data_IF_095194211977
#
_entry.id   IF_095194211977
#
_cell.length_a   1.000
_cell.length_b   1.000
_cell.length_c   1.000
_cell.angle_alpha   90.00
_cell.angle_beta   90.00
_cell.angle_gamma   90.00
#
_symmetry.space_group_name_H-M   'P 1'
#
loop_
_entity.id
_entity.type
_entity.pdbx_description
1 polymer ?
#
# COMPACT_ATOMS: atom_id res chain seq x y z
N UNK A 1 -5.37 15.59 -14.70
CA UNK A 1 -3.85 15.69 -15.05
C UNK A 1 -3.57 15.42 -16.11
N UNK A 2 -4.13 14.64 -17.37
CA UNK A 2 -3.28 13.83 -18.27
C UNK A 2 -3.99 14.73 -19.54
N UNK A 3 -4.45 15.94 -19.79
CA UNK A 3 -4.76 16.41 -20.20
C UNK A 3 -3.25 17.80 -20.96
N UNK A 4 -2.63 17.82 -19.83
CA UNK A 4 -0.92 18.18 -20.13
C UNK A 4 -0.90 17.64 -21.06
N UNK A 5 -0.56 16.04 -21.28
CA UNK A 5 -0.44 15.69 -22.46
C UNK A 5 -1.18 15.38 -23.50
N UNK A 6 -2.44 16.23 -23.37
CA UNK A 6 -3.55 16.29 -24.56
C UNK A 6 -3.33 17.49 -25.44
N UNK A 7 -2.55 18.48 -25.19
CA UNK A 7 -1.55 19.65 -26.52
C UNK A 7 -1.55 19.27 -27.47
N UNK A 8 -1.52 19.56 -28.75
CA UNK A 8 -2.20 20.49 -29.28
C UNK A 8 -3.00 20.60 -30.43
N UNK A 9 -3.90 21.04 -30.42
CA UNK A 9 -4.23 22.16 -31.85
C UNK A 9 -3.96 23.22 -32.53
N UNK A 10 -4.18 24.23 -31.46
CA UNK A 10 -3.72 25.80 -31.40
C UNK A 10 -3.26 26.47 -29.82
N UNK A 11 -2.92 25.54 -28.82
CA UNK A 11 -2.51 26.00 -27.50
C UNK A 11 -1.78 25.35 -26.67
N UNK A 12 -1.62 24.15 -26.95
CA UNK A 12 -1.66 22.96 -26.06
C UNK A 12 0.41 23.14 -25.92
N UNK A 13 0.76 22.10 -25.16
CA UNK A 13 2.24 21.63 -24.97
C UNK A 13 2.47 20.53 -26.03
N UNK A 14 4.16 20.47 -26.72
CA UNK A 14 4.35 19.65 -27.36
C UNK A 14 5.86 19.87 -27.38
N UNK A 15 6.84 18.32 -27.11
CA UNK A 15 8.37 18.37 -28.12
C UNK A 15 8.85 19.53 -28.72
N UNK A 16 9.60 20.18 -27.75
CA UNK A 16 10.60 21.60 -28.90
C UNK A 16 9.83 22.98 -29.18
N UNK A 17 9.12 23.05 -28.13
CA UNK A 17 8.19 24.37 -28.52
C UNK A 17 9.00 25.24 -28.39
N UNK A 18 9.87 25.11 -27.68
CA UNK A 18 10.66 26.45 -27.69
C UNK A 18 11.54 26.73 -28.32
N UNK A 19 11.84 26.26 -29.34
CA UNK A 19 12.47 26.05 -30.54
C UNK A 19 11.16 27.09 -31.54
N UNK A 20 10.01 27.26 -31.16
CA UNK A 20 9.36 28.49 -32.00
C UNK A 20 9.19 29.63 -31.16
N UNK A 21 9.69 29.42 -29.51
CA UNK A 21 9.27 30.53 -29.01
C UNK A 21 10.18 30.47 -27.44
N UNK A 22 11.11 31.09 -27.56
CA UNK A 22 12.09 30.49 -26.61
C UNK A 22 11.30 30.77 -24.90
N UNK A 23 11.51 29.64 -24.06
CA UNK A 23 10.62 29.94 -22.35
C UNK A 23 8.98 29.81 -22.66
N UNK A 24 8.60 29.52 -23.79
CA UNK A 24 6.92 29.16 -24.13
C UNK A 24 6.87 27.80 -22.87
N UNK A 25 7.54 27.13 -23.12
CA UNK A 25 7.28 26.02 -22.06
C UNK A 25 7.26 26.26 -20.82
N UNK A 26 8.28 26.82 -20.50
CA UNK A 26 8.56 27.65 -18.57
C UNK A 26 6.83 28.26 -18.67
N UNK A 27 6.79 29.01 -19.64
CA UNK A 27 5.44 30.38 -19.56
C UNK A 27 3.99 29.26 -19.25
N UNK A 28 4.34 28.15 -20.00
CA UNK A 28 2.82 27.37 -19.83
C UNK A 28 2.33 26.44 -18.94
N UNK A 29 3.94 25.93 -18.38
CA UNK A 29 4.09 25.45 -16.97
C UNK A 29 3.64 26.54 -15.89
N UNK A 30 4.10 27.81 -15.96
CA UNK A 30 3.91 28.50 -14.85
C UNK A 30 2.64 28.74 -14.68
N UNK A 31 1.33 28.82 -16.11
CA UNK A 31 0.31 29.19 -15.59
C UNK A 31 -0.67 27.72 -15.55
N UNK A 32 -0.24 26.51 -15.38
CA UNK A 32 -0.87 25.61 -15.55
C UNK A 32 -0.65 25.30 -14.00
N UNK A 33 0.46 25.72 -13.40
CA UNK A 33 0.89 25.71 -12.00
C UNK A 33 0.20 26.72 -11.44
N UNK A 34 0.23 27.92 -11.85
CA UNK A 34 -0.86 28.96 -11.01
C UNK A 34 -2.41 28.82 -11.18
N UNK A 35 -3.39 28.42 -12.27
CA UNK A 35 -4.27 28.05 -12.20
C UNK A 35 -4.73 26.80 -11.22
N UNK A 36 -3.83 25.55 -11.09
CA UNK A 36 -3.97 24.87 -10.06
C UNK A 36 -3.77 25.18 -8.39
N UNK A 37 -2.64 26.36 -8.42
CA UNK A 37 -2.72 26.81 -6.77
C UNK A 37 -4.01 27.62 -6.80
N UNK A 38 -4.49 28.40 -7.48
CA UNK A 38 -6.12 29.19 -7.55
C UNK A 38 -6.96 28.07 -7.12
N UNK A 39 -6.91 26.67 -7.39
CA UNK A 39 -8.17 25.70 -7.21
C UNK A 39 -7.76 25.21 -6.10
N UNK A 40 -6.62 25.44 -5.62
CA UNK A 40 -6.30 24.80 -3.93
C UNK A 40 -6.52 25.53 -2.95
N UNK A 41 -6.48 27.45 -2.82
CA UNK A 41 -6.70 28.58 -2.27
C UNK A 41 -7.68 28.36 -2.62
N UNK A 42 -8.81 28.36 -3.37
CA UNK A 42 -10.54 28.20 -3.60
C UNK A 42 -10.81 27.23 -1.88
N UNK A 43 -10.27 25.59 -2.65
CA UNK A 43 -10.63 24.93 -1.44
C UNK A 43 -10.36 25.27 0.14
N UNK A 44 -9.39 25.96 0.03
CA UNK A 44 -8.42 25.83 1.76
C UNK A 44 -9.09 27.01 1.94
N UNK A 45 -9.58 28.39 1.61
CA UNK A 45 -10.45 29.42 1.89
C UNK A 45 -11.58 29.40 2.54
N UNK A 46 -12.30 27.61 2.32
CA UNK A 46 -13.35 27.23 3.08
C UNK A 46 -12.93 26.51 4.02
N UNK A 47 -12.42 25.16 3.75
CA UNK A 47 -11.63 24.29 4.64
C UNK A 47 -10.37 24.14 4.86
N UNK A 48 -9.50 24.98 5.57
CA UNK A 48 -8.15 25.55 5.51
C UNK A 48 -7.47 24.26 6.26
N UNK A 49 -8.31 23.05 6.33
CA UNK A 49 -7.73 22.10 7.14
C UNK A 49 -7.69 20.86 6.11
N UNK A 50 -8.37 20.93 4.98
CA UNK A 50 -8.09 19.64 3.73
C UNK A 50 -6.63 20.00 3.45
N UNK A 51 -6.14 18.26 3.35
CA UNK A 51 -4.74 18.10 3.11
C UNK A 51 -5.66 17.55 1.38
N UNK A 52 -4.43 18.51 0.37
CA UNK A 52 -4.50 17.92 -0.72
C UNK A 52 -3.25 17.12 -1.62
N UNK A 53 -3.80 16.54 -2.32
CA UNK A 53 -3.14 15.21 -2.96
C UNK A 53 -2.89 15.53 -4.48
N UNK A 54 -1.76 15.64 -4.84
CA UNK A 54 -1.58 15.90 -6.34
C UNK A 54 -1.03 15.06 -6.67
N UNK A 55 -2.10 13.99 -7.17
CA UNK A 55 -1.75 12.61 -7.70
C UNK A 55 -0.94 12.55 -9.28
N UNK A 56 0.06 11.47 -9.72
CA UNK A 56 1.09 11.71 -10.69
C UNK A 56 0.52 11.13 -11.71
N UNK A 57 0.88 10.38 -12.94
CA UNK A 57 0.39 9.91 -13.53
C UNK A 57 1.51 8.42 -14.04
N UNK A 58 1.29 7.50 -15.05
CA UNK A 58 1.98 6.35 -15.67
C UNK A 58 2.64 6.74 -16.84
N UNK A 59 3.58 5.71 -17.31
CA UNK A 59 4.34 6.32 -18.52
C UNK A 59 3.21 5.74 -19.53
N UNK A 60 2.82 6.81 -20.15
CA UNK A 60 1.88 6.12 -21.16
C UNK A 60 2.08 5.15 -22.28
N UNK A 61 1.43 4.59 -23.11
CA UNK A 61 1.27 4.03 -24.41
C UNK A 61 0.72 3.68 -25.39
N UNK A 62 1.60 5.32 -26.39
CA UNK A 62 1.08 5.34 -27.37
C UNK A 62 1.27 4.08 -28.76
N UNK A 63 1.70 3.02 -28.28
CA UNK A 63 1.70 1.96 -29.64
C UNK A 63 0.47 1.05 -29.24
N UNK A 64 -0.34 1.86 -29.76
CA UNK A 64 -1.91 0.94 -30.46
C UNK A 64 -1.79 0.63 -31.31
N UNK A 65 -2.50 -0.64 -31.84
CA UNK A 65 -2.80 -1.08 -33.38
C UNK A 65 -2.78 -0.01 -34.10
N UNK A 66 -2.52 0.03 -36.08
CA UNK A 66 -2.37 0.85 -36.75
C UNK A 66 -3.68 1.06 -36.85
N UNK A 67 -4.48 -0.12 -36.83
CA UNK A 67 -6.36 0.13 -37.49
C UNK A 67 -7.22 0.95 -36.31
N UNK A 68 -6.46 0.59 -35.51
CA UNK A 68 -7.44 1.65 -33.86
C UNK A 68 -6.51 3.29 -33.81
N UNK A 69 -5.43 3.33 -33.88
CA UNK A 69 -4.27 4.62 -33.49
C UNK A 69 -5.05 6.16 -34.19
N UNK A 70 -5.75 6.09 -35.29
CA UNK A 70 -6.43 7.20 -35.65
C UNK A 70 -7.69 7.94 -34.70
N UNK A 71 -7.97 6.71 -33.74
CA UNK A 71 -8.87 7.48 -32.84
C UNK A 71 -8.20 8.59 -31.64
N UNK A 72 -7.39 8.44 -31.00
CA UNK A 72 -7.25 8.86 -30.15
C UNK A 72 -4.97 8.70 -30.43
N UNK A 73 -4.54 7.53 -30.17
CA UNK A 73 -3.00 7.74 -29.93
C UNK A 73 -2.24 8.77 -31.16
N UNK A 74 -2.89 8.11 -32.49
CA UNK A 74 -1.83 8.53 -33.37
C UNK A 74 -2.08 10.52 -33.74
N UNK A 75 -3.16 10.49 -33.67
CA UNK A 75 -3.26 12.19 -33.63
C UNK A 75 -2.66 13.04 -32.36
N UNK A 76 -2.84 12.19 -31.28
CA UNK A 76 -2.02 12.71 -30.02
C UNK A 76 -1.01 12.94 -30.08
N UNK A 77 0.15 11.95 -30.73
CA UNK A 77 1.73 11.68 -31.36
C UNK A 77 1.93 12.49 -31.71
N UNK A 78 1.69 12.67 -32.87
CA UNK A 78 1.40 14.17 -33.83
C UNK A 78 1.27 15.79 -32.74
N UNK A 79 0.32 15.79 -32.38
CA UNK A 79 -0.17 16.85 -31.50
C UNK A 79 1.36 16.97 -30.64
N UNK A 80 1.60 16.20 -29.99
CA UNK A 80 2.64 16.32 -29.33
C UNK A 80 4.03 16.05 -30.23
N UNK A 81 4.32 16.18 -31.39
CA UNK A 81 5.96 17.29 -32.19
C UNK A 81 5.64 17.94 -32.66
N UNK A 82 6.55 18.48 -32.82
CA UNK A 82 6.45 20.26 -33.48
C UNK A 82 6.38 20.02 -34.88
N UNK A 83 7.38 19.23 -35.74
CA UNK A 83 7.30 18.38 -37.02
C UNK A 83 6.74 17.02 -36.79
N UNK A 84 5.54 16.40 -36.94
CA UNK A 84 5.43 15.14 -37.13
C UNK A 84 5.23 14.52 -38.41
N UNK A 85 5.68 15.37 -39.07
CA UNK A 85 6.03 14.65 -40.45
C UNK A 85 7.70 14.21 -40.86
N UNK A 86 8.71 14.84 -40.26
CA UNK A 86 9.68 14.61 -39.97
C UNK A 86 10.31 14.44 -38.72
N UNK A 87 10.15 15.01 -37.39
CA UNK A 87 10.55 14.06 -36.08
C UNK A 87 9.24 14.07 -35.38
N UNK A 88 8.28 12.52 -35.55
CA UNK A 88 7.53 12.39 -34.64
C UNK A 88 8.16 11.80 -33.37
N UNK A 89 7.23 12.11 -32.52
CA UNK A 89 7.84 12.22 -30.98
C UNK A 89 8.04 10.66 -30.40
N UNK A 90 8.72 10.28 -29.78
CA UNK A 90 9.14 8.85 -29.65
C UNK A 90 8.67 8.74 -28.26
N UNK A 91 9.02 7.06 -27.41
CA UNK A 91 7.85 6.81 -26.17
C UNK A 91 8.74 7.58 -25.68
N UNK A 92 10.12 7.01 -25.40
CA UNK A 92 11.36 7.84 -24.46
C UNK A 92 11.06 9.07 -24.19
N UNK A 93 10.46 9.83 -25.29
CA UNK A 93 10.35 11.59 -25.25
C UNK A 93 9.50 11.55 -24.67
N UNK A 94 8.12 10.76 -24.99
CA UNK A 94 7.06 11.16 -24.57
C UNK A 94 7.13 10.93 -23.14
N UNK A 95 7.59 9.76 -22.50
CA UNK A 95 7.91 9.51 -21.28
C UNK A 95 8.97 10.46 -20.77
N UNK A 96 9.80 11.37 -20.88
CA UNK A 96 10.70 12.30 -20.91
C UNK A 96 9.57 13.67 -20.58
N UNK A 97 9.21 14.16 -21.34
CA UNK A 97 8.10 14.74 -21.19
C UNK A 97 7.08 14.80 -19.57
N UNK A 98 6.64 13.42 -20.02
CA UNK A 98 5.80 13.41 -18.83
C UNK A 98 6.77 13.51 -17.19
N UNK A 99 8.56 12.84 -17.23
CA UNK A 99 9.08 13.62 -16.01
C UNK A 99 9.03 14.45 -15.72
N UNK A 100 9.20 15.56 -16.77
CA UNK A 100 9.53 16.69 -16.68
C UNK A 100 8.10 17.39 -16.06
N UNK A 101 7.07 16.85 -16.31
CA UNK A 101 5.73 17.20 -15.36
C UNK A 101 5.37 16.65 -13.71
N UNK A 102 6.08 15.78 -13.74
CA UNK A 102 6.01 14.92 -12.41
C UNK A 102 7.53 16.25 -11.29
N UNK A 103 8.36 16.14 -11.86
CA UNK A 103 9.30 16.88 -11.40
C UNK A 103 8.94 18.78 -10.97
N UNK A 104 7.83 18.99 -12.23
CA UNK A 104 7.38 20.35 -10.95
C UNK A 104 6.47 20.02 -10.29
N UNK A 105 5.51 19.18 -10.46
CA UNK A 105 4.77 18.76 -9.13
C UNK A 105 5.15 18.52 -7.98
N UNK A 106 6.26 17.83 -7.87
CA UNK A 106 7.39 17.58 -7.18
C UNK A 106 7.94 18.63 -6.67
N UNK A 107 8.41 19.75 -7.11
CA UNK A 107 9.17 21.03 -6.83
C UNK A 107 7.71 21.74 -6.24
N UNK A 108 6.48 21.67 -6.39
CA UNK A 108 5.62 22.56 -6.31
C UNK A 108 4.77 22.21 -5.31
N UNK A 109 5.30 20.71 -4.81
CA UNK A 109 4.27 20.31 -3.53
C UNK A 109 5.09 20.58 -2.44
N UNK A 110 6.79 20.31 -2.20
CA UNK A 110 7.10 19.70 -1.40
C UNK A 110 7.61 22.00 -0.51
N UNK A 111 7.31 22.39 -1.96
CA UNK A 111 7.23 24.12 -1.55
C UNK A 111 6.06 24.70 -1.03
N UNK A 112 4.81 23.44 -0.76
CA UNK A 112 4.00 24.07 -0.31
C UNK A 112 2.88 22.98 0.74
N UNK A 113 3.63 23.45 2.29
CA UNK A 113 3.33 22.28 3.36
C UNK A 113 2.08 21.83 3.29
N UNK A 114 1.06 22.15 2.79
CA UNK A 114 -0.47 22.12 2.52
C UNK A 114 -0.95 20.77 1.61
N UNK A 115 0.05 20.88 0.03
CA UNK A 115 -0.14 19.63 -0.58
C UNK A 115 0.61 18.55 -0.21
N UNK A 116 0.24 17.38 -0.73
CA UNK A 116 1.08 16.20 -0.80
C UNK A 116 1.01 15.23 -2.17
N UNK A 117 2.45 14.89 -2.48
CA UNK A 117 2.53 14.38 -3.88
C UNK A 117 2.20 12.41 -3.80
N UNK A 118 1.42 12.31 -5.04
CA UNK A 118 1.11 10.70 -4.52
C UNK A 118 2.12 10.46 -6.14
N UNK A 119 3.29 10.00 -5.99
CA UNK A 119 4.26 9.12 -7.09
C UNK A 119 3.78 7.91 -7.09
N UNK A 120 3.54 7.74 -8.56
CA UNK A 120 2.85 6.58 -9.14
C UNK A 120 3.58 5.94 -10.48
N UNK A 121 4.39 7.10 -11.43
CA UNK A 121 5.54 6.46 -12.67
C UNK A 121 6.07 5.64 -12.19
N UNK A 122 6.02 4.59 -13.18
CA UNK A 122 6.64 3.13 -13.18
C UNK A 122 6.04 2.09 -12.70
N UNK A 123 4.74 2.70 -11.86
CA UNK A 123 4.08 1.31 -11.14
C UNK A 123 3.75 0.42 -11.59
N UNK A 124 3.26 0.57 -13.00
CA UNK A 124 2.80 -0.68 -13.60
C UNK A 124 4.25 -1.89 -13.93
N UNK A 125 5.13 -1.10 -14.60
CA UNK A 125 6.50 -1.80 -14.44
C UNK A 125 7.16 -2.11 -13.36
N UNK A 126 6.87 -1.92 -12.05
CA UNK A 126 6.76 -2.60 -10.93
C UNK A 126 6.10 -3.73 -10.40
N UNK A 127 4.67 -3.47 -11.56
CA UNK A 127 3.47 -4.78 -10.80
C UNK A 127 3.51 -6.35 -12.05
N UNK A 128 3.78 -5.13 -13.09
CA UNK A 128 3.66 -5.80 -14.27
C UNK A 128 5.02 -6.43 -14.75
N UNK A 129 6.08 -5.88 -15.39
CA UNK A 129 7.46 -5.45 -15.55
C UNK A 129 7.30 -4.45 -17.43
N UNK A 130 8.18 -4.16 -17.62
CA UNK A 130 7.95 -3.03 -18.85
C UNK A 130 8.30 -4.00 -20.83
N UNK A 131 8.03 -5.51 -20.26
CA UNK A 131 8.27 -6.40 -21.40
C UNK A 131 9.09 -6.57 -21.88
N UNK A 132 10.79 -6.21 -21.13
CA UNK A 132 11.82 -6.73 -21.27
C UNK A 132 12.52 -7.37 -19.88
N UNK A 133 11.96 -7.00 -18.64
CA UNK A 133 12.12 -7.57 -17.71
C UNK A 133 10.73 -7.85 -16.61
N UNK A 134 10.78 -8.53 -15.91
CA UNK A 134 9.45 -9.11 -15.48
C UNK A 134 8.81 -8.69 -14.18
N UNK A 135 7.73 -8.74 -13.97
CA UNK A 135 7.13 -8.07 -12.26
C UNK A 135 8.60 -8.26 -11.45
N UNK A 136 8.51 -6.74 -10.89
CA UNK A 136 8.96 -6.74 -9.58
C UNK A 136 10.70 -6.90 -9.26
N UNK A 137 11.09 -6.74 -11.03
CA UNK A 137 12.36 -5.98 -10.95
C UNK A 137 12.68 -4.80 -10.75
N UNK A 138 11.81 -4.09 -11.33
CA UNK A 138 12.16 -2.24 -11.37
C UNK A 138 11.34 -2.13 -9.77
N UNK A 139 12.34 -1.74 -9.18
CA UNK A 139 11.47 -0.92 -7.48
C UNK A 139 10.27 -0.30 -7.84
N UNK A 140 9.52 -0.38 -6.84
CA UNK A 140 8.13 0.46 -6.47
C UNK A 140 8.33 1.79 -6.24
N UNK A 141 7.94 2.53 -7.00
CA UNK A 141 7.70 3.86 -6.69
C UNK A 141 7.99 4.61 -5.02
N UNK A 142 8.96 5.69 -4.87
CA UNK A 142 9.07 6.21 -3.71
C UNK A 142 7.77 7.04 -3.54
N UNK A 143 7.70 7.04 -1.89
CA UNK A 143 6.34 7.26 -1.43
C UNK A 143 7.01 8.84 -0.72
N UNK A 144 7.92 8.70 -0.15
CA UNK A 144 8.26 9.93 1.00
C UNK A 144 8.84 11.09 0.13
N UNK A 145 8.71 12.36 0.40
CA UNK A 145 9.40 13.66 0.28
C UNK A 145 10.81 13.57 0.95
N UNK A 146 11.74 14.27 0.44
CA UNK A 146 11.51 15.68 -0.68
C UNK A 146 11.41 14.90 -2.13
N UNK A 147 12.38 13.74 -2.15
CA UNK A 147 12.79 13.10 -3.38
C UNK A 147 12.00 12.39 -4.01
N UNK A 148 11.54 11.34 -3.44
CA UNK A 148 10.36 10.18 -3.90
C UNK A 148 10.91 9.32 -4.49
N UNK A 149 12.10 9.12 -3.69
CA UNK A 149 13.24 7.87 -4.25
C UNK A 149 12.69 6.48 -3.58
N UNK A 150 12.98 5.62 -5.31
CA UNK A 150 13.42 5.90 -6.29
C UNK A 150 12.43 6.70 -7.34
N UNK A 151 12.48 7.94 -7.48
CA UNK A 151 11.89 8.65 -8.91
C UNK A 151 12.97 9.05 -9.56
N UNK A 152 12.33 8.64 -10.90
CA UNK A 152 11.78 7.84 -11.22
C UNK A 152 11.62 6.54 -11.23
N UNK A 153 10.48 5.89 -10.84
CA UNK A 153 10.87 4.50 -10.56
C UNK A 153 10.29 3.81 -12.50
N UNK A 154 11.02 2.30 -12.15
CA UNK A 154 10.92 1.53 -13.49
C UNK A 154 11.80 2.35 -14.93
N UNK A 155 11.70 1.74 -15.64
CA UNK A 155 12.60 2.21 -17.20
C UNK A 155 11.75 3.40 -17.96
N UNK A 156 12.43 4.63 -17.89
CA UNK A 156 11.59 5.98 -18.52
C UNK A 156 11.75 5.63 -20.33
N UNK A 157 12.94 4.48 -20.71
CA UNK A 157 12.48 4.25 -21.67
C UNK A 157 11.79 3.66 -22.85
N UNK A 158 10.72 3.04 -22.07
CA UNK A 158 9.65 2.23 -22.09
C UNK A 158 8.22 2.28 -21.57
N UNK A 159 7.59 2.27 -22.66
CA UNK A 159 5.64 2.89 -22.22
C UNK A 159 5.67 1.19 -20.96
N UNK A 160 4.87 1.73 -20.49
CA UNK A 160 3.70 0.54 -19.67
C UNK A 160 3.48 -0.29 -20.57
N UNK A 161 3.09 -1.29 -20.15
CA UNK A 161 2.17 -2.35 -21.22
C UNK A 161 1.25 -1.89 -21.59
N UNK A 162 0.89 -2.66 -23.22
CA UNK A 162 -1.01 -1.76 -23.59
C UNK A 162 -1.76 -2.63 -22.62
N UNK A 163 -1.35 -3.81 -22.19
CA UNK A 163 -2.80 -4.62 -21.48
C UNK A 163 -3.20 -4.00 -20.44
N UNK A 164 -2.32 -3.24 -19.50
CA UNK A 164 -2.59 -1.86 -18.60
C UNK A 164 -3.51 -0.99 -19.00
N UNK A 165 -3.58 -0.80 -19.76
CA UNK A 165 -4.40 0.78 -20.51
C UNK A 165 -5.94 0.05 -20.75
N UNK A 166 -7.05 0.79 -20.13
CA UNK A 166 -8.26 0.45 -20.56
C UNK A 166 -8.70 0.47 -22.20
N UNK A 167 -9.81 -0.41 -22.57
CA UNK A 167 -10.09 -0.60 -23.79
C UNK A 167 -11.42 0.14 -23.82
N UNK A 168 -11.55 1.24 -24.87
CA UNK A 168 -13.21 2.03 -25.03
C UNK A 168 -13.93 1.20 -26.20
N UNK A 169 -15.08 0.33 -25.71
CA UNK A 169 -16.18 0.04 -26.61
C UNK A 169 -15.11 -0.99 -26.95
N UNK A 170 -14.58 -1.64 -26.44
CA UNK A 170 -13.99 -3.13 -26.77
C UNK A 170 -12.07 -2.63 -27.80
N UNK A 171 -12.39 -1.23 -27.78
CA UNK A 171 -11.01 -0.95 -28.99
C UNK A 171 -9.98 -0.73 -27.53
N UNK A 172 -8.92 -1.39 -28.26
CA UNK A 172 -7.52 -0.86 -27.11
C UNK A 172 -7.12 0.02 -28.08
N UNK A 173 -7.18 1.50 -28.41
CA UNK A 173 -7.34 2.79 -28.85
C UNK A 173 -6.69 4.10 -27.36
N UNK A 174 -6.97 3.87 -26.53
CA UNK A 174 -6.79 4.80 -25.52
C UNK A 174 -5.05 4.76 -25.17
N UNK A 175 -4.19 5.23 -25.07
CA UNK A 175 -2.98 5.45 -24.73
C UNK A 175 -2.36 6.24 -23.13
N UNK A 176 -3.77 6.34 -22.34
CA UNK A 176 -3.19 7.26 -21.41
C UNK A 176 -3.97 7.17 -20.23
N UNK A 177 -5.28 6.12 -19.70
CA UNK A 177 -6.00 5.72 -18.93
C UNK A 177 -5.55 4.46 -18.88
N UNK A 178 -5.39 3.98 -17.50
CA UNK A 178 -5.11 2.89 -16.96
C UNK A 178 -6.26 2.07 -17.06
N UNK A 179 -6.53 0.73 -17.41
CA UNK A 179 -7.57 -0.15 -17.13
C UNK A 179 -7.85 -0.40 -15.31
N UNK A 180 -9.00 -0.91 -14.98
CA UNK A 180 -9.37 -1.28 -13.73
C UNK A 180 -8.38 -1.33 -12.94
N UNK A 181 -7.38 -2.62 -13.43
CA UNK A 181 -6.82 -3.34 -12.37
C UNK A 181 -5.71 -2.22 -11.93
N UNK A 182 -4.60 -1.51 -13.21
CA UNK A 182 -4.19 -0.45 -13.00
C UNK A 182 -3.83 0.62 -12.43
N UNK A 183 -5.64 1.58 -11.89
CA UNK A 183 -5.94 2.30 -10.96
C UNK A 183 -6.15 1.21 -9.64
N UNK A 184 -6.38 0.22 -9.10
CA UNK A 184 -6.56 -0.06 -8.17
C UNK A 184 -4.89 0.03 -7.44
N UNK A 185 -4.12 -0.58 -8.11
CA UNK A 185 -2.38 -0.38 -7.91
C UNK A 185 -1.99 1.21 -7.67
N UNK A 186 -2.83 2.29 -8.58
CA UNK A 186 -2.23 3.64 -8.14
C UNK A 186 -2.84 3.62 -7.14
N UNK A 187 -4.29 3.58 -6.45
CA UNK A 187 -4.60 4.31 -5.48
C UNK A 187 -4.26 3.80 -4.34
N UNK A 188 -3.96 2.06 -4.15
CA UNK A 188 -3.29 1.61 -3.03
C UNK A 188 -2.02 2.09 -2.52
N UNK A 189 -1.08 2.52 -3.63
CA UNK A 189 0.32 3.72 -3.63
C UNK A 189 -0.22 4.79 -3.04
N UNK A 190 -0.97 5.51 -3.63
CA UNK A 190 -1.63 6.69 -2.74
C UNK A 190 -1.94 6.52 -1.20
N UNK A 191 -2.83 5.43 -0.93
CA UNK A 191 -3.68 5.21 0.29
C UNK A 191 -2.31 4.68 1.34
N UNK A 192 -1.46 3.80 0.75
CA UNK A 192 -0.09 3.88 1.65
C UNK A 192 0.87 4.76 1.79
N UNK A 193 1.25 5.34 0.99
CA UNK A 193 2.27 6.65 1.09
C UNK A 193 1.54 8.16 1.96
N UNK A 194 0.01 8.05 1.70
CA UNK A 194 -0.61 9.16 2.69
C UNK A 194 -1.81 8.97 3.36
N UNK A 195 -2.06 8.22 3.55
CA UNK A 195 -2.93 7.72 4.54
C UNK A 195 -2.97 6.58 5.31
N UNK A 196 -2.32 5.77 5.19
CA UNK A 196 -1.51 4.80 5.99
C UNK A 196 -0.79 5.49 7.68
N UNK A 197 -0.22 6.14 7.31
CA UNK A 197 0.21 7.19 8.61
C UNK A 197 -0.81 8.10 9.35
N UNK A 198 -1.56 8.46 8.19
CA UNK A 198 -2.62 9.59 8.93
C UNK A 198 -3.77 8.52 9.43
N UNK A 199 -4.50 7.40 9.13
CA UNK A 199 -4.82 6.52 10.06
C UNK A 199 -4.32 5.71 10.92
N UNK A 200 -3.15 5.32 11.40
CA UNK A 200 -2.37 4.99 12.60
C UNK A 200 -2.29 6.52 13.45
N UNK A 201 -2.47 7.28 13.00
CA UNK A 201 -2.75 8.95 13.90
C UNK A 201 -0.82 8.97 14.29
N UNK A 202 -0.77 10.13 15.24
CA UNK A 202 0.49 10.29 15.43
C UNK A 202 0.89 8.86 16.53
N UNK A 203 2.45 8.76 16.22
CA UNK A 203 2.77 6.98 16.67
C UNK A 203 4.22 7.80 16.86
N UNK A 204 4.98 7.73 18.61
CA UNK A 204 5.90 7.84 18.97
C UNK A 204 7.41 6.84 18.52
N UNK A 205 6.83 5.52 18.79
CA UNK A 205 7.34 4.58 18.88
C UNK A 205 6.73 3.29 17.83
N UNK A 206 7.17 2.69 17.14
CA UNK A 206 6.94 0.97 16.42
C UNK A 206 8.12 0.47 16.88
N UNK A 207 7.54 -0.85 17.27
CA UNK A 207 8.37 -2.02 17.65
C UNK A 207 8.33 -3.15 16.79
N UNK A 208 9.09 -3.68 16.16
CA UNK A 208 8.50 -5.13 15.69
C UNK A 208 8.80 -6.53 16.44
N UNK A 209 8.03 -7.42 16.37
CA UNK A 209 7.39 -8.62 17.30
C UNK A 209 8.96 -9.48 17.61
N UNK A 210 9.16 -9.79 18.36
CA UNK A 210 10.33 -10.36 18.73
C UNK A 210 10.76 -11.47 17.73
N UNK A 211 10.09 -12.12 17.30
CA UNK A 211 10.30 -13.61 16.57
C UNK A 211 10.82 -14.85 17.51
N UNK A 212 11.15 -15.90 16.66
CA UNK A 212 11.28 -16.90 17.24
C UNK A 212 11.03 -17.55 18.32
N UNK A 213 11.47 -18.57 19.26
CA UNK A 213 10.58 -18.95 20.31
C UNK A 213 9.38 -17.98 21.60
N UNK A 214 9.65 -16.77 21.08
CA UNK A 214 8.93 -16.09 21.84
C UNK A 214 7.41 -15.44 21.47
N UNK A 215 7.46 -16.09 19.73
CA UNK A 215 6.21 -15.93 19.21
C UNK A 215 5.87 -17.09 18.54
N UNK A 216 4.41 -17.51 18.62
CA UNK A 216 3.77 -18.92 18.11
C UNK A 216 2.70 -18.71 18.33
N UNK A 217 2.77 -20.10 18.83
CA UNK A 217 1.33 -20.51 19.41
C UNK A 217 1.02 -21.81 20.55
N UNK A 218 -0.17 -22.29 21.00
CA UNK A 218 -0.11 -22.94 21.80
C UNK A 218 -1.27 -23.26 21.79
N UNK A 219 -1.95 -24.92 21.97
CA UNK A 219 -3.11 -25.56 22.45
C UNK A 219 -3.42 -26.10 23.64
N UNK A 220 -2.47 -25.47 24.57
CA UNK A 220 -2.33 -26.22 26.10
C UNK A 220 -1.47 -27.55 26.12
N UNK A 221 -1.48 -27.92 25.04
CA UNK A 221 -0.81 -29.33 24.86
C UNK A 221 0.84 -29.46 24.12
N UNK A 222 0.18 -28.75 22.60
CA UNK A 222 1.79 -28.96 22.35
C UNK A 222 1.66 -26.97 21.81
N UNK A 223 2.92 -26.82 21.23
CA UNK A 223 3.22 -25.53 20.60
C UNK A 223 4.25 -25.88 18.94
N UNK A 224 3.99 -24.41 18.65
CA UNK A 224 4.61 -24.30 17.56
C UNK A 224 5.09 -22.60 17.33
N UNK A 225 5.88 -22.45 16.70
CA UNK A 225 6.52 -20.94 16.56
C UNK A 225 6.53 -21.09 14.99
N UNK A 226 7.27 -19.81 14.09
CA UNK A 226 7.32 -19.57 12.91
C UNK A 226 5.97 -18.45 12.09
N UNK A 227 5.02 -18.47 13.47
CA UNK A 227 3.42 -18.24 12.89
C UNK A 227 2.80 -17.92 14.06
N UNK A 228 1.93 -17.37 14.64
CA UNK A 228 0.61 -16.88 15.24
C UNK A 228 -0.01 -17.49 14.48
N UNK A 229 -0.79 -18.97 15.05
CA UNK A 229 -1.78 -19.13 15.14
C UNK A 229 -2.88 -18.72 16.06
N UNK A 230 -4.81 -18.73 15.73
CA UNK A 230 -5.34 -18.37 16.61
C UNK A 230 -6.68 -19.27 15.98
N UNK A 231 -7.55 -19.65 16.58
CA UNK A 231 -8.75 -20.03 16.42
C UNK A 231 -9.01 -21.72 17.49
N UNK A 232 -9.59 -22.52 17.07
CA UNK A 232 -9.62 -24.22 17.59
C UNK A 232 -9.34 -25.20 16.01
N UNK A 233 -8.98 -26.02 16.99
CA UNK A 233 -8.41 -27.25 16.38
C UNK A 233 -9.18 -28.96 17.51
N UNK A 234 -9.70 -29.68 16.65
CA UNK A 234 -9.74 -30.95 17.76
C UNK A 234 -10.56 -30.60 19.39
N UNK A 235 -11.14 -29.93 19.36
CA UNK A 235 -11.88 -29.11 20.59
C UNK A 235 -11.26 -28.49 21.25
N UNK A 236 -9.88 -27.94 21.21
CA UNK A 236 -9.39 -27.09 21.88
C UNK A 236 -8.74 -25.80 21.20
N UNK A 237 -8.55 -24.92 22.09
CA UNK A 237 -8.29 -23.30 21.51
C UNK A 237 -6.94 -23.18 21.52
N UNK A 238 -6.85 -22.53 20.10
CA UNK A 238 -5.34 -22.42 19.80
C UNK A 238 -5.42 -20.79 20.05
N UNK A 239 -3.81 -20.82 21.12
CA UNK A 239 -3.74 -19.34 21.51
C UNK A 239 -2.34 -18.88 20.68
N UNK A 240 -2.25 -17.69 20.10
CA UNK A 240 -1.67 -17.17 19.10
C UNK A 240 -0.88 -16.38 20.43
N UNK A 241 0.46 -16.01 20.37
CA UNK A 241 1.44 -15.06 21.16
C UNK A 241 2.19 -14.79 20.55
N UNK A 242 2.78 -13.30 20.91
CA UNK A 242 3.26 -12.01 20.34
C UNK A 242 4.08 -11.75 21.27
N UNK A 243 5.58 -11.45 20.63
CA UNK A 243 6.19 -10.30 22.14
C UNK A 243 6.86 -9.84 21.49
N UNK A 244 6.95 -8.49 22.18
CA UNK A 244 7.91 -7.18 21.88
C UNK A 244 8.89 -6.57 22.78
N UNK A 245 10.18 -6.01 22.49
CA UNK A 245 11.05 -5.49 23.68
C UNK A 245 10.43 -3.63 24.01
N UNK A 246 9.20 -3.66 24.59
CA UNK A 246 8.94 -2.67 25.64
C UNK A 246 10.17 -2.12 26.33
N UNK A 247 10.58 -2.45 26.32
CA UNK A 247 12.35 -1.45 27.16
C UNK A 247 12.86 -0.78 26.26
N UNK A 248 12.44 -0.44 25.52
CA UNK A 248 12.96 0.35 24.38
C UNK A 248 11.73 1.78 24.75
N UNK A 249 10.87 1.78 25.46
CA UNK A 249 10.24 2.65 26.35
C UNK A 249 10.89 3.59 27.34
N UNK A 250 11.20 5.16 26.71
CA UNK A 250 11.44 5.71 28.00
C UNK A 250 10.91 4.90 29.72
N UNK A 251 11.87 5.57 30.83
CA UNK A 251 11.19 5.15 32.05
C UNK A 251 10.02 5.79 32.36
N UNK A 252 9.75 6.95 32.80
CA UNK A 252 8.76 7.52 32.73
C UNK A 252 7.74 8.07 31.88
N UNK A 253 7.98 7.23 30.47
CA UNK A 253 7.15 7.15 29.38
C UNK A 253 5.25 6.94 30.13
N UNK A 254 4.46 8.11 29.67
CA UNK A 254 3.22 7.41 30.53
C UNK A 254 2.40 7.13 29.11
N UNK A 255 2.19 6.22 28.58
CA UNK A 255 1.44 5.55 27.55
C UNK A 255 0.61 6.04 27.31
N UNK A 256 0.35 6.59 26.05
CA UNK A 256 -1.17 7.51 26.28
C UNK A 256 -2.53 6.42 25.26
N UNK A 257 -1.55 5.93 24.08
CA UNK A 257 -2.30 4.45 23.33
C UNK A 257 -1.36 3.93 22.84
N UNK A 258 -2.04 2.49 22.64
CA UNK A 258 -1.28 1.59 21.66
C UNK A 258 -2.47 0.26 20.87
N UNK A 259 -1.19 0.32 19.64
CA UNK A 259 -2.10 -0.71 18.86
C UNK A 259 -1.40 -1.99 18.23
N UNK A 260 -2.17 -3.00 18.53
CA UNK A 260 -0.94 -4.67 17.59
C UNK A 260 -1.65 -4.27 16.37
N UNK A 261 -0.57 -4.37 15.44
CA UNK A 261 -1.09 -4.93 13.79
C UNK A 261 -0.50 -6.05 13.75
N UNK A 262 -1.36 -6.92 13.16
CA UNK A 262 -1.10 -8.40 12.71
C UNK A 262 -1.47 -8.88 10.95
N UNK A 263 -0.87 -9.14 10.81
CA UNK A 263 -0.87 -9.99 8.96
C UNK A 263 -1.38 -10.63 8.67
N UNK A 264 -2.35 -11.28 8.30
CA UNK A 264 -2.95 -12.92 7.81
C UNK A 264 -2.01 -13.32 6.54
N UNK A 265 -1.55 -14.37 7.34
CA UNK A 265 -0.47 -14.88 6.14
C UNK A 265 -1.48 -16.25 5.07
N UNK A 266 -2.14 -16.97 6.06
CA UNK A 266 -2.95 -18.09 5.94
C UNK A 266 -3.75 -18.77 6.66
N UNK A 267 -4.92 -19.13 6.23
CA UNK A 267 -6.30 -19.72 6.95
C UNK A 267 -6.09 -21.35 6.55
N UNK A 268 -6.39 -21.96 7.99
CA UNK A 268 -6.89 -23.39 7.31
C UNK A 268 -8.32 -23.52 8.25
N UNK A 269 -9.07 -24.10 7.62
CA UNK A 269 -10.58 -24.15 7.37
C UNK A 269 -11.31 -23.08 7.19
N UNK A 270 -12.40 -22.99 8.36
CA UNK A 270 -13.50 -21.63 7.91
C UNK A 270 -12.66 -20.51 8.97
N UNK A 271 -12.83 -19.11 9.11
CA UNK A 271 -12.32 -18.35 9.37
C UNK A 271 -12.98 -17.99 10.87
N UNK A 272 -11.97 -18.54 11.70
CA UNK A 272 -12.47 -18.08 13.14
C UNK A 272 -13.64 -16.30 13.45
N UNK A 273 -12.56 -15.28 12.85
CA UNK A 273 -13.21 -14.03 12.45
C UNK A 273 -14.46 -14.26 12.35
N UNK A 274 -14.82 -14.76 11.03
CA UNK A 274 -15.70 -14.35 10.23
C UNK A 274 -17.01 -15.59 9.99
N UNK A 275 -16.78 -16.75 10.74
CA UNK A 275 -18.00 -17.26 11.00
C UNK A 275 -18.72 -17.52 11.93
N UNK A 276 -18.02 -16.95 13.54
CA UNK A 276 -19.33 -16.62 14.48
C UNK A 276 -18.85 -17.56 15.63
N UNK A 277 -18.33 -19.21 15.14
CA UNK A 277 -18.33 -20.43 15.76
C UNK A 277 -17.50 -20.25 16.37
N UNK A 278 -16.58 -19.63 17.28
CA UNK A 278 -15.56 -19.70 18.44
C UNK A 278 -16.03 -18.40 19.01
N UNK A 279 -16.92 -17.35 18.95
CA UNK A 279 -17.51 -16.21 19.73
C UNK A 279 -16.69 -15.29 19.05
N UNK A 280 -16.30 -13.87 20.13
CA UNK A 280 -15.91 -13.09 19.19
C UNK A 280 -14.00 -13.28 19.52
N UNK A 281 -13.23 -12.48 19.36
CA UNK A 281 -11.80 -12.86 19.63
C UNK A 281 -11.32 -12.09 21.09
N UNK A 282 -10.55 -12.52 21.55
CA UNK A 282 -9.76 -11.83 22.24
C UNK A 282 -8.13 -11.59 22.94
N UNK A 283 -8.43 -10.63 23.37
CA UNK A 283 -6.58 -10.25 23.52
C UNK A 283 -5.90 -9.80 25.18
N UNK A 284 -5.15 -10.98 25.73
CA UNK A 284 -5.01 -10.82 26.67
C UNK A 284 -3.08 -10.53 27.24
N UNK A 285 -2.83 -9.50 28.48
CA UNK A 285 -1.43 -9.12 28.17
C UNK A 285 -1.26 -9.87 29.29
N UNK A 286 0.27 -10.06 29.38
CA UNK A 286 1.51 -9.95 30.07
C UNK A 286 2.44 -9.23 30.29
N UNK A 287 2.92 -8.60 31.52
CA UNK A 287 3.43 -7.71 31.81
C UNK A 287 4.81 -8.65 32.14
N UNK A 288 6.37 -8.70 30.50
CA UNK A 288 6.83 -10.07 30.80
C UNK A 288 6.12 -10.60 29.64
N UNK A 289 6.66 -11.68 30.29
CA UNK A 289 5.47 -13.37 29.17
C UNK A 289 4.81 -14.28 29.72
N UNK A 290 3.83 -14.98 29.20
CA UNK A 290 2.77 -15.86 29.85
C UNK A 290 3.86 -17.08 30.56
N UNK A 291 4.37 -17.34 31.55
CA UNK A 291 4.95 -18.22 31.88
C UNK A 291 6.42 -17.88 31.89
N UNK A 292 7.36 -18.25 31.15
CA UNK A 292 8.58 -18.70 30.36
C UNK A 292 8.64 -17.48 29.29
N UNK A 293 10.21 -17.05 28.77
CA UNK A 293 10.30 -16.39 27.72
C UNK A 293 10.04 -17.40 26.66
N UNK A 294 10.54 -18.44 26.44
CA UNK A 294 9.70 -19.35 25.66
C UNK A 294 8.63 -19.83 25.35
N UNK A 295 7.70 -19.53 24.07
CA UNK A 295 6.53 -20.53 24.41
C UNK A 295 6.12 -21.92 24.90
N UNK A 296 5.55 -22.29 26.01
CA UNK A 296 5.16 -23.09 26.82
C UNK A 296 3.70 -23.64 26.55
N UNK A 297 3.53 -24.85 26.65
CA UNK A 297 2.20 -25.43 26.54
C UNK A 297 1.00 -25.18 27.71
N UNK A 298 1.87 -24.64 29.03
CA UNK A 298 1.24 -23.65 30.16
C UNK A 298 0.75 -21.98 29.51
N UNK A 299 1.14 -21.82 28.54
CA UNK A 299 0.78 -20.09 28.37
C UNK A 299 -0.23 -20.15 28.03
N UNK A 300 -1.28 -21.20 27.44
CA UNK A 300 -2.71 -21.10 27.54
C UNK A 300 -3.38 -21.25 28.65
N UNK A 301 -2.90 -20.80 29.69
CA UNK A 301 -3.91 -21.05 30.75
C UNK A 301 -2.88 -20.21 31.56
N UNK A 302 -2.10 -19.54 31.53
CA UNK A 302 -1.10 -18.52 31.95
C UNK A 302 -1.85 -17.59 32.95
N UNK A 303 -1.81 -17.07 33.84
CA UNK A 303 -2.85 -15.75 34.22
C UNK A 303 -2.00 -14.15 33.15
N UNK A 304 -3.07 -13.34 32.72
CA UNK A 304 -2.90 -12.36 32.47
C UNK A 304 -2.54 -11.36 33.57
N UNK A 305 -1.68 -10.26 33.14
CA UNK A 305 -1.93 -8.86 33.87
C UNK A 305 -3.11 -8.37 33.80
N UNK A 306 -3.50 -8.09 32.31
CA UNK A 306 -5.12 -7.41 32.35
C UNK A 306 -5.79 -8.57 30.70
N UNK A 307 -6.84 -8.71 30.66
CA UNK A 307 -7.44 -9.98 30.09
C UNK A 307 -8.35 -9.22 29.30
N UNK A 308 -8.97 -9.68 27.84
CA UNK A 308 -10.00 -9.10 27.16
C UNK A 308 -9.96 -7.83 26.60
N UNK A 309 -8.61 -7.20 26.70
CA UNK A 309 -8.04 -5.65 26.31
C UNK A 309 -7.82 -5.17 25.29
N UNK A 310 -8.65 -6.30 24.16
CA UNK A 310 -8.71 -5.27 22.60
C UNK A 310 -9.55 -5.34 21.64
N UNK A 311 -9.30 -4.14 21.04
CA UNK A 311 -10.99 -3.88 20.30
C UNK A 311 -10.01 -3.96 18.73
N UNK A 312 -10.96 -4.93 18.01
CA UNK A 312 -10.31 -5.65 17.11
C UNK A 312 -10.98 -4.74 15.49
N UNK A 313 -10.18 -3.97 14.74
CA UNK A 313 -10.40 -2.96 13.53
C UNK A 313 -10.05 -3.57 12.81
N UNK A 314 -10.10 -3.62 11.14
CA UNK A 314 -9.56 -4.12 9.78
C UNK A 314 -10.65 -5.34 9.94
N UNK A 315 -9.58 -6.51 9.26
CA UNK A 315 -10.15 -7.92 8.65
C UNK A 315 -9.25 -8.99 9.02
N UNK A 316 -9.54 -10.15 8.85
CA UNK A 316 -8.52 -11.11 8.53
C UNK A 316 -9.47 -12.47 7.86
N UNK A 317 -9.88 -11.75 7.05
CA UNK A 317 -10.73 -12.69 5.66
C UNK A 317 -9.84 -13.31 4.65
N UNK A 318 -8.86 -12.54 4.09
CA UNK A 318 -7.61 -12.94 2.70
C UNK A 318 -6.64 -12.64 3.67
N UNK A 319 -5.37 -13.57 2.85
CA UNK A 319 -4.13 -13.14 3.12
C UNK A 319 -3.85 -11.71 3.08
N UNK A 320 -2.59 -11.16 3.49
CA UNK A 320 -2.25 -10.25 3.68
C UNK A 320 -3.30 -9.13 4.35
N UNK A 321 -4.41 -9.10 5.04
CA UNK A 321 -5.34 -8.53 5.75
C UNK A 321 -4.70 -8.16 6.51
N UNK A 322 -4.88 -6.36 7.33
CA UNK A 322 -4.39 -6.48 8.69
C UNK A 322 -5.56 -6.33 9.16
N UNK A 323 -5.41 -6.91 10.34
CA UNK A 323 -6.14 -6.92 11.70
C UNK A 323 -4.87 -6.00 12.60
N UNK A 324 -5.43 -4.60 13.09
CA UNK A 324 -5.57 -4.05 13.96
C UNK A 324 -5.82 -4.19 15.57
N UNK A 325 -5.53 -3.64 16.40
CA UNK A 325 -6.14 -4.43 18.26
C UNK A 325 -5.93 -3.09 18.66
N UNK A 326 -7.04 -2.26 18.83
CA UNK A 326 -6.42 -1.04 20.21
C UNK A 326 -6.31 -1.23 21.36
N UNK A 327 -5.47 -0.94 22.27
CA UNK A 327 -5.31 -1.33 23.45
C UNK A 327 -6.05 -0.50 24.38
N UNK A 328 -6.78 -1.10 25.41
CA UNK A 328 -7.65 -0.26 26.22
C UNK A 328 -6.78 0.25 27.49
N UNK A 329 -7.21 1.08 28.14
CA UNK A 329 -6.16 1.94 29.16
C UNK A 329 -6.00 0.96 30.00
N UNK A 330 -6.86 -0.05 30.56
CA UNK A 330 -5.81 -0.76 31.78
C UNK A 330 -5.24 -1.75 31.25
N UNK A 331 -5.01 -1.74 29.84
CA UNK A 331 -3.68 -2.25 29.11
C UNK A 331 -2.26 -1.67 29.05
N UNK A 332 -2.62 -0.70 28.85
CA UNK A 332 -1.71 0.83 28.34
C UNK A 332 -0.31 0.92 30.12
N UNK A 333 -1.45 0.64 31.29
CA UNK A 333 -0.85 0.27 32.91
C UNK A 333 0.10 -0.56 32.62
N UNK A 334 -0.55 -1.75 32.20
CA UNK A 334 0.59 -2.84 31.96
C UNK A 334 1.52 -3.50 31.28
N UNK A 335 1.73 -2.18 30.20
CA UNK A 335 3.14 -2.57 28.98
C UNK A 335 4.30 -2.37 30.20
N UNK A 336 5.03 -3.28 29.85
CA UNK A 336 6.39 -3.45 30.67
C UNK A 336 7.36 -2.49 30.25
N UNK A 337 7.72 -1.21 30.98
CA UNK A 337 8.74 -0.39 30.38
C UNK A 337 10.21 -0.81 30.66
N UNK A 338 10.69 -2.24 31.37
CA UNK A 338 12.13 -2.83 31.67
C UNK A 338 12.56 -3.99 31.24
N UNK A 339 11.40 -4.86 30.31
CA UNK A 339 11.61 -5.67 29.86
C UNK A 339 10.19 -6.13 28.45
N UNK A 340 10.00 -7.00 28.19
CA UNK A 340 8.93 -7.50 27.26
C UNK A 340 7.94 -7.39 27.31
N UNK A 341 6.84 -7.46 26.82
CA UNK A 341 5.57 -7.22 26.96
C UNK A 341 4.83 -8.32 25.75
N UNK A 342 3.84 -9.25 25.72
CA UNK A 342 3.72 -10.68 25.69
C UNK A 342 1.92 -10.79 25.64
N UNK A 343 1.36 -10.52 24.46
CA UNK A 343 0.25 -10.48 24.13
C UNK A 343 -0.17 -12.14 23.87
N UNK A 344 -1.83 -12.51 24.19
CA UNK A 344 -1.87 -13.88 23.94
C UNK A 344 -3.32 -13.81 23.42
N UNK A 345 -3.52 -13.62 22.13
CA UNK A 345 -4.61 -13.71 21.52
C UNK A 345 -5.65 -14.90 21.49
N UNK A 346 -7.01 -15.15 21.24
CA UNK A 346 -7.54 -16.14 21.42
C UNK A 346 -9.08 -15.87 21.32
N UNK A 347 -9.62 -16.85 21.12
CA UNK A 347 -10.90 -17.38 21.42
C UNK A 347 -11.92 -17.64 22.72
N UNK A 348 -13.09 -17.12 22.52
CA UNK A 348 -13.38 -17.97 24.20
C UNK A 348 -14.25 -19.39 24.00
N UNK A 349 -14.55 -19.98 22.81
CA UNK A 349 -15.27 -21.07 22.48
C UNK A 349 -14.83 -22.15 21.61
N UNK A 350 -14.09 -23.68 22.39
CA UNK A 350 -13.69 -24.29 21.01
C UNK A 350 -14.87 -24.84 20.62
N UNK A 351 -13.57 -25.81 19.56
CA UNK A 351 -15.15 -26.18 18.31
C UNK A 351 -14.01 -27.59 17.40
N UNK A 352 -14.50 -28.64 17.22
CA UNK A 352 -14.30 -29.40 16.50
C UNK A 352 -13.88 -29.27 15.20
N UNK A 353 -14.73 -27.97 14.91
CA UNK A 353 -14.35 -27.75 13.46
C UNK A 353 -12.79 -27.49 13.06
N UNK A 354 -11.87 -27.51 12.06
CA UNK A 354 -10.85 -26.82 12.52
C UNK A 354 -11.14 -25.47 11.53
N UNK A 355 -10.69 -24.24 12.03
CA UNK A 355 -10.83 -22.72 12.30
C UNK A 355 -9.97 -21.87 12.71
N UNK A 356 -8.88 -22.11 11.67
CA UNK A 356 -7.73 -21.36 12.47
C UNK A 356 -7.14 -20.16 11.61
N UNK A 357 -6.84 -19.18 11.82
CA UNK A 357 -6.27 -18.02 11.19
C UNK A 357 -4.47 -18.21 11.48
N UNK A 358 -3.27 -18.03 10.38
CA UNK A 358 -1.98 -18.15 10.39
C UNK A 358 -2.01 -16.71 10.64
N UNK A 359 -1.11 -16.44 11.60
CA UNK A 359 -0.76 -14.71 11.52
C UNK A 359 0.92 -14.98 11.30
N UNK A 360 1.66 -13.70 10.41
CA UNK A 360 2.74 -13.52 10.29
C UNK A 360 3.75 -13.57 11.63
N UNK A 361 4.66 -13.77 12.17
CA UNK A 361 5.06 -13.17 13.72
C UNK A 361 6.41 -12.60 12.81
N UNK A 362 7.38 -12.79 14.05
CA UNK A 362 8.40 -11.81 14.27
C UNK A 362 9.79 -12.83 13.40
N UNK A 363 9.48 -13.63 12.69
CA UNK A 363 10.32 -14.39 11.96
C UNK A 363 10.13 -13.79 10.57
N UNK A 364 8.61 -13.47 10.13
CA UNK A 364 8.55 -12.83 8.97
C UNK A 364 9.94 -12.25 8.12
N UNK A 365 9.98 -12.88 7.28
CA UNK A 365 11.03 -11.75 5.54
C UNK A 365 10.97 -10.47 5.58
N UNK A 366 11.35 -10.05 5.18
CA UNK A 366 11.04 -9.12 4.33
C UNK A 366 10.27 -9.83 3.25
N UNK A 367 9.13 -9.38 2.36
CA UNK A 367 8.17 -10.22 1.55
C UNK A 367 9.34 -10.42 0.26
N UNK A 368 10.30 -12.05 -0.06
CA UNK A 368 11.29 -12.23 -1.15
C UNK A 368 10.61 -12.64 -1.93
N UNK A 369 9.15 -12.90 -1.68
CA UNK A 369 8.27 -13.13 -3.23
C UNK A 369 6.92 -12.82 -3.64
N UNK A 370 6.86 -12.14 -4.09
CA UNK A 370 5.62 -11.97 -4.54
C UNK A 370 4.49 -12.70 -5.02
N UNK A 371 3.27 -12.97 -4.70
CA UNK A 371 2.83 -13.93 -5.64
C UNK A 371 2.57 -13.34 -6.77
N UNK A 372 3.66 -13.70 -8.08
CA UNK A 372 3.16 -13.82 -9.76
C UNK A 372 1.66 -14.10 -9.61
N UNK A 373 0.52 -13.66 -9.79
CA UNK A 373 -0.62 -14.35 -10.17
C UNK A 373 -0.51 -14.16 -11.43
N UNK A 374 -0.62 -15.50 -11.63
CA UNK A 374 -1.26 -15.36 -13.63
C UNK A 374 -2.64 -14.61 -13.87
N UNK A 375 -2.93 -13.33 -14.40
CA UNK A 375 -3.80 -12.33 -14.49
C UNK A 375 -4.07 -13.12 -15.77
N UNK A 376 -5.71 -14.19 -15.94
CA UNK A 376 -5.77 -14.90 -16.86
C UNK A 376 -7.29 -13.56 -17.72
N UNK A 377 -7.34 -12.48 -17.00
CA UNK A 377 -8.23 -11.84 -17.05
C UNK A 377 -8.77 -10.26 -17.25
N UNK A 378 -8.64 -9.70 -17.94
CA UNK A 378 -9.00 -7.80 -17.77
C UNK A 378 -10.38 -8.13 -17.94
N UNK A 379 -10.70 -7.10 -17.15
CA UNK A 379 -12.50 -6.55 -17.51
C UNK A 379 -12.56 -5.54 -18.27
N UNK A 380 -13.15 -5.58 -19.73
CA UNK A 380 -12.97 -4.76 -20.60
C UNK A 380 -14.38 -4.26 -20.79
N UNK A 381 -14.81 -2.78 -19.91
CA UNK A 381 -16.12 -2.14 -20.23
C UNK A 381 -16.27 -1.80 -21.79
N UNK A 382 -17.67 -2.41 -21.87
CA UNK A 382 -18.50 -2.05 -23.52
C UNK A 382 -19.06 -1.18 -23.29
N UNK A 383 -19.47 -0.98 -24.85
CA UNK A 383 -19.90 0.58 -24.61
C UNK A 383 -21.54 0.71 -24.36
N UNK A 384 -21.99 -0.76 -24.16
CA UNK A 384 -23.66 -1.39 -23.71
C UNK A 384 -23.54 -1.45 -21.85
N UNK A 385 -22.28 -0.94 -21.40
CA UNK A 385 -21.95 -1.39 -19.93
C UNK A 385 -21.66 -2.53 -19.28
N UNK A 386 -21.64 -3.30 -20.27
CA UNK A 386 -21.28 -4.94 -19.98
C UNK A 386 -19.96 -5.23 -19.78
N UNK A 387 -19.49 -5.59 -19.07
CA UNK A 387 -17.91 -5.88 -18.84
C UNK A 387 -17.40 -7.11 -19.22
N UNK A 388 -17.61 -7.94 -20.72
CA UNK A 388 -17.01 -8.86 -20.57
C UNK A 388 -15.42 -9.52 -20.26
N UNK A 389 -15.25 -10.82 -19.97
CA UNK A 389 -13.89 -11.25 -19.54
C UNK A 389 -12.99 -11.55 -20.56
N UNK A 390 -12.13 -10.34 -21.12
CA UNK A 390 -10.88 -11.27 -22.24
C UNK A 390 -9.87 -11.75 -21.46
N UNK A 391 -9.41 -13.11 -22.28
CA UNK A 391 -8.28 -13.81 -21.60
C UNK A 391 -6.87 -13.05 -22.26
N UNK A 392 -6.68 -12.30 -21.19
CA UNK A 392 -5.03 -12.23 -21.38
C UNK A 392 -3.76 -13.07 -20.70
N UNK A 393 -3.45 -13.49 -21.33
CA UNK A 393 -2.38 -14.26 -19.93
C UNK A 393 -1.41 -13.33 -20.22
N UNK A 394 -1.32 -13.26 -18.79
CA UNK A 394 -0.03 -12.08 -18.15
C UNK A 394 0.80 -11.98 -16.70
N UNK A 395 1.49 -12.03 -16.15
CA UNK A 395 2.04 -12.50 -14.61
C UNK A 395 1.86 -11.01 -14.38
N UNK A 396 1.49 -10.71 -13.04
CA UNK A 396 1.26 -9.45 -12.34
C UNK A 396 1.59 -9.90 -10.65
N UNK A 397 2.29 -9.05 -10.05
CA UNK A 397 2.24 -8.79 -8.55
C UNK A 397 1.32 -8.39 -8.21
N UNK A 398 0.63 -9.72 -7.24
CA UNK A 398 -0.55 -9.34 -6.45
C UNK A 398 -0.15 -8.24 -5.43
N UNK A 399 -0.71 -6.88 -5.18
CA UNK A 399 -0.03 -5.64 -4.13
C UNK A 399 -0.56 -6.29 -2.60
N UNK A 400 0.31 -6.35 -2.13
CA UNK A 400 0.47 -6.85 -0.61
C UNK A 400 -0.08 -6.08 0.71
N UNK A 401 -0.50 -4.57 0.26
CA UNK A 401 -0.84 -3.99 0.67
C UNK A 401 -0.46 -3.38 1.83
N UNK A 402 -0.15 -2.85 3.25
CA UNK A 402 0.70 -2.34 4.27
C UNK A 402 2.09 -3.16 4.48
N UNK A 403 1.88 -4.70 3.58
CA UNK A 403 3.32 -5.72 3.99
C UNK A 403 4.34 -4.80 2.62
N UNK A 404 3.81 -4.46 1.55
CA UNK A 404 4.86 -3.69 0.54
C UNK A 404 5.41 -2.27 1.13
N UNK A 405 4.36 -1.89 1.42
CA UNK A 405 5.11 -0.64 2.07
C UNK A 405 5.90 -0.71 3.48
N UNK A 406 5.52 -1.37 4.43
CA UNK A 406 6.82 -1.68 5.19
C UNK A 406 7.85 -2.52 5.05
N UNK A 407 7.67 -2.67 3.66
CA UNK A 407 8.79 -3.78 3.49
C UNK A 407 9.05 -4.96 4.36
N UNK A 408 7.43 -5.52 4.84
CA UNK A 408 7.99 -6.56 5.95
C UNK A 408 6.50 -7.23 6.66
N UNK A 409 5.79 -7.80 6.64
CA UNK A 409 5.14 -8.52 7.09
C UNK A 409 5.15 -9.06 9.02
N UNK A 410 6.25 -8.68 9.53
CA UNK A 410 5.95 -8.77 11.09
C UNK A 410 5.40 -7.92 11.86
N UNK A 411 4.90 -8.78 12.85
CA UNK A 411 3.76 -8.06 13.96
C UNK A 411 4.38 -6.49 14.12
N UNK A 412 3.94 -5.62 14.45
CA UNK A 412 4.33 -4.44 14.84
C UNK A 412 3.37 -3.59 15.83
N UNK A 413 3.91 -3.26 17.24
CA UNK A 413 2.92 -2.53 18.38
C UNK A 413 3.78 -1.09 18.09
N UNK A 414 2.04 -0.45 17.78
CA UNK A 414 2.67 1.30 18.11
C UNK A 414 2.32 1.87 18.79
N UNK A 415 3.30 3.16 19.76
CA UNK A 415 3.04 3.41 20.76
C UNK A 415 2.91 4.99 20.95
N UNK A 416 1.69 5.57 21.11
CA UNK A 416 1.71 7.13 21.76
C UNK A 416 2.35 7.47 23.47
N UNK A 417 2.77 8.23 23.63
CA UNK A 417 3.27 8.65 25.00
C UNK A 417 4.25 10.08 25.39
N UNK A 418 3.21 10.57 26.44
CA UNK A 418 4.04 11.50 26.83
C UNK A 418 5.49 11.34 28.15
N UNK A 419 6.44 12.17 27.83
CA UNK A 419 7.70 12.11 29.16
C UNK A 419 7.30 13.59 29.72
N UNK A 420 7.69 13.20 30.73
CA UNK A 420 7.22 14.59 31.92
C UNK A 420 8.93 15.32 31.68
N UNK A 421 8.81 16.60 31.38
CA UNK A 421 9.35 17.93 31.27
C UNK A 421 9.81 18.12 29.59
N UNK A 422 9.51 17.05 28.57
CA UNK A 422 9.25 17.70 27.33
C UNK A 422 8.22 18.31 26.87
#
# INVERSE_FOLDING_TARGET
GNDLLAGRSDGGWYKDMDLDQAGAEAALFDRVLGDSQTIVDAFQAVRPELAIMVSSYEYPNFNVSALWCWIYACPKRRDLSRDPDNDLVSDSEINGLMLQVEQRRILWTNANPRLLYGHEIGAMHHYYGDGQVGPGVWPRPGLLPPDYQPFPAGNPALSSLRENFRTTAGISADPIHLDEEGYRYKVALQLEGQLYERLRGPVDLSLNSLGGTADGWTDGSAVGSGRISVGASADRLVHGLVSFDTAALPDDAQITAASLWLLLDQRQGSNPFTSGQLGAPRLDLARGSFGGPDIEASDATAPADASDVGCFVGSAANPDDALRIELSLEALAQIDRQGPTQFRLSFATPSTASARNDFASGDAGVARSFPVDTVDYVQQLQSDGTTPIVAVRGQALSHRGLVEYLGSARPVLTLQFTVDGL
#
